data_IF_573078923839
#
_entry.id   IF_573078923839
#
_cell.length_a   1.000
_cell.length_b   1.000
_cell.length_c   1.000
_cell.angle_alpha   90.00
_cell.angle_beta   90.00
_cell.angle_gamma   90.00
#
_symmetry.space_group_name_H-M   'P 1'
#
loop_
_entity.id
_entity.type
_entity.pdbx_description
1 polymer ?
#
# COMPACT_ATOMS: atom_id res chain seq x y z
N UNK A 1 -9.04 -31.40 -34.44
CA UNK A 1 -8.28 -30.42 -33.96
C UNK A 1 -8.51 -30.00 -32.40
N UNK A 2 -7.34 -30.41 -31.97
CA UNK A 2 -7.62 -30.26 -30.01
C UNK A 2 -6.71 -28.50 -30.21
N UNK A 3 -7.63 -28.06 -28.92
CA UNK A 3 -7.66 -26.55 -28.89
C UNK A 3 -6.58 -26.48 -28.17
N UNK A 4 -5.90 -25.02 -28.10
CA UNK A 4 -4.46 -24.89 -28.14
C UNK A 4 -4.83 -23.34 -26.60
N UNK A 5 -4.85 -23.39 -25.38
CA UNK A 5 -4.96 -22.24 -24.40
C UNK A 5 -3.54 -21.45 -24.73
N UNK A 6 -3.75 -20.18 -24.81
CA UNK A 6 -2.88 -18.62 -25.06
C UNK A 6 -3.50 -17.79 -23.97
N UNK A 7 -2.28 -17.45 -23.46
CA UNK A 7 -3.47 -15.98 -21.99
C UNK A 7 -2.34 -14.99 -22.87
N UNK A 8 -3.20 -13.89 -23.25
CA UNK A 8 -3.00 -12.32 -23.14
C UNK A 8 -2.59 -11.77 -22.27
N UNK A 9 -1.72 -11.22 -21.40
CA UNK A 9 -1.38 -10.16 -20.15
C UNK A 9 -1.23 -8.77 -20.94
N UNK A 10 -2.10 -7.53 -20.78
CA UNK A 10 -1.88 -6.06 -21.04
C UNK A 10 -2.04 -5.29 -19.92
N UNK A 11 -1.18 -4.47 -19.81
CA UNK A 11 -0.40 -3.87 -18.62
C UNK A 11 -1.23 -2.07 -19.15
N UNK A 12 -2.36 -1.94 -18.02
CA UNK A 12 -2.62 -0.22 -18.42
C UNK A 12 -2.25 0.55 -16.95
N UNK A 13 -1.71 1.71 -17.64
CA UNK A 13 -1.07 2.53 -16.66
C UNK A 13 -2.13 3.68 -16.70
N UNK A 14 -2.00 4.25 -15.47
CA UNK A 14 -3.41 5.42 -14.97
C UNK A 14 -2.75 6.80 -15.58
N UNK A 15 -1.28 6.65 -15.48
CA UNK A 15 -0.38 8.10 -15.65
C UNK A 15 0.94 7.33 -16.48
N UNK A 16 1.74 8.79 -16.46
CA UNK A 16 3.02 8.15 -17.03
C UNK A 16 3.86 8.31 -16.34
N UNK A 17 3.89 8.39 -15.17
CA UNK A 17 4.67 7.74 -14.06
C UNK A 17 3.67 7.43 -12.65
N UNK A 18 4.09 6.51 -11.55
CA UNK A 18 3.50 5.98 -10.65
C UNK A 18 4.48 6.16 -9.45
N UNK A 19 3.67 6.41 -8.30
CA UNK A 19 4.73 6.03 -7.05
C UNK A 19 4.83 4.95 -6.51
N UNK A 20 5.98 4.21 -6.25
CA UNK A 20 5.96 2.70 -5.68
C UNK A 20 6.21 3.10 -4.05
N UNK A 21 6.30 2.18 -3.51
CA UNK A 21 5.95 2.34 -1.76
C UNK A 21 6.72 1.23 -1.60
N UNK A 22 8.16 0.80 -0.98
CA UNK A 22 8.66 0.17 -0.64
C UNK A 22 8.48 -0.42 1.01
N UNK A 23 8.74 -1.29 1.36
CA UNK A 23 9.39 -1.17 3.12
C UNK A 23 10.04 -1.60 3.75
N UNK A 24 11.03 -1.18 4.11
CA UNK A 24 12.56 -1.81 4.78
C UNK A 24 12.63 -2.75 5.82
N UNK A 25 10.92 -3.05 5.81
CA UNK A 25 10.97 -4.20 7.15
C UNK A 25 10.53 -5.71 6.15
N UNK A 26 10.29 -6.86 7.10
CA UNK A 26 9.53 -7.67 5.88
C UNK A 26 8.38 -7.77 5.97
N UNK A 27 7.48 -7.28 5.54
CA UNK A 27 6.20 -7.21 4.87
C UNK A 27 5.38 -8.36 5.67
N UNK A 28 5.95 -9.77 5.81
CA UNK A 28 5.20 -10.62 6.90
C UNK A 28 4.83 -10.46 7.99
N UNK A 29 5.78 -10.03 8.96
CA UNK A 29 6.07 -9.63 10.27
C UNK A 29 6.04 -8.20 10.34
N UNK A 30 5.68 -7.46 9.69
CA UNK A 30 5.30 -6.07 9.88
C UNK A 30 6.62 -5.64 10.77
N UNK A 31 6.24 -4.35 11.29
CA UNK A 31 7.26 -3.68 12.56
C UNK A 31 7.05 -4.21 13.80
N UNK A 32 7.71 -4.13 14.77
CA UNK A 32 7.31 -4.17 16.00
C UNK A 32 6.72 -3.10 16.65
N UNK A 33 5.39 -3.32 17.64
CA UNK A 33 4.82 -2.97 18.14
C UNK A 33 4.80 -1.45 18.85
N UNK A 34 4.33 -0.19 17.78
CA UNK A 34 5.05 0.67 18.32
C UNK A 34 6.41 1.03 17.98
N UNK A 35 6.70 0.40 17.13
CA UNK A 35 8.44 0.79 16.50
C UNK A 35 8.25 1.11 15.29
N UNK A 36 9.52 2.05 14.84
CA UNK A 36 9.41 2.94 14.05
C UNK A 36 9.46 2.33 12.28
N UNK A 37 8.34 2.26 11.37
CA UNK A 37 8.24 1.80 10.18
C UNK A 37 8.76 2.42 9.35
N UNK A 38 9.89 2.35 8.42
CA UNK A 38 10.29 2.86 7.41
C UNK A 38 10.37 2.52 5.85
N UNK A 39 10.17 3.57 5.20
CA UNK A 39 10.18 3.13 3.73
C UNK A 39 11.25 3.80 3.24
N UNK A 40 10.61 3.20 1.72
CA UNK A 40 11.31 3.86 0.79
C UNK A 40 10.15 4.09 -0.94
N UNK A 41 10.24 5.92 -1.07
CA UNK A 41 9.24 6.26 -2.16
C UNK A 41 10.17 6.77 -3.03
N UNK A 42 9.63 5.94 -3.97
CA UNK A 42 10.15 6.05 -5.93
C UNK A 42 8.96 6.46 -6.46
N UNK A 43 9.44 7.15 -7.98
CA UNK A 43 8.51 7.42 -8.88
C UNK A 43 9.35 7.09 -10.18
N UNK A 44 8.22 6.26 -10.79
CA UNK A 44 9.10 5.86 -11.93
C UNK A 44 7.91 5.70 -13.06
N UNK A 45 8.91 6.18 -14.56
CA UNK A 45 7.89 5.82 -16.07
C UNK A 45 7.67 4.07 -16.00
N UNK A 46 6.91 3.66 -17.11
CA UNK A 46 6.51 2.37 -17.64
C UNK A 46 7.95 1.63 -17.52
N UNK A 47 8.65 2.38 -18.01
CA UNK A 47 10.62 1.78 -18.40
C UNK A 47 11.19 1.40 -17.25
N UNK A 48 10.35 1.93 -15.93
CA UNK A 48 11.46 1.85 -14.88
C UNK A 48 11.96 3.03 -14.29
N UNK A 49 12.31 3.94 -15.25
CA UNK A 49 13.67 5.40 -15.15
C UNK A 49 12.65 6.14 -13.86
N UNK A 50 13.54 6.78 -13.29
CA UNK A 50 13.13 7.43 -11.57
C UNK A 50 12.58 8.65 -12.43
N UNK A 51 11.34 9.46 -11.89
CA UNK A 51 10.81 10.60 -12.56
C UNK A 51 10.56 11.52 -11.69
N UNK A 52 11.05 12.75 -11.38
CA UNK A 52 10.80 13.78 -10.13
C UNK A 52 9.13 14.02 -9.82
N UNK A 53 9.21 14.28 -8.89
CA UNK A 53 7.65 14.88 -8.04
C UNK A 53 8.14 15.72 -6.99
N UNK A 54 7.32 16.59 -6.35
CA UNK A 54 7.10 17.82 -5.94
C UNK A 54 5.90 17.52 -4.64
N UNK A 55 5.92 18.03 -3.49
CA UNK A 55 4.52 18.09 -3.15
C UNK A 55 4.09 17.20 -2.47
N UNK A 56 4.50 15.32 -3.06
CA UNK A 56 4.08 13.99 -2.90
C UNK A 56 3.46 14.21 -1.21
N UNK A 57 1.77 13.84 -0.69
CA UNK A 57 1.31 13.69 0.24
C UNK A 57 1.75 12.48 0.56
N UNK A 58 2.36 11.80 1.55
CA UNK A 58 2.45 10.31 1.98
C UNK A 58 1.72 10.50 3.74
N UNK A 59 0.39 9.22 3.50
CA UNK A 59 -0.14 9.63 4.74
C UNK A 59 -0.19 7.86 5.09
N UNK A 60 -0.27 8.14 7.07
CA UNK A 60 0.33 6.99 7.36
C UNK A 60 -1.52 6.69 7.66
N UNK A 61 -2.35 5.50 7.12
CA UNK A 61 -3.37 5.30 7.62
C UNK A 61 -3.51 4.05 8.77
N UNK A 62 -4.06 4.35 9.59
CA UNK A 62 -4.50 2.71 10.48
C UNK A 62 -5.94 2.94 10.35
N UNK A 63 -6.15 1.16 10.08
CA UNK A 63 -7.28 0.43 9.89
C UNK A 63 -7.33 0.34 11.50
N UNK A 64 -8.61 0.45 12.06
CA UNK A 64 -9.58 0.11 12.85
C UNK A 64 -10.56 -0.87 12.84
N UNK A 65 -10.60 -2.31 13.25
CA UNK A 65 -11.72 -3.18 13.36
C UNK A 65 -12.27 -3.71 14.72
N UNK A 66 -13.70 -2.96 14.87
CA UNK A 66 -14.43 -3.32 15.68
C UNK A 66 -15.18 -4.61 15.94
N UNK A 67 -14.59 -5.45 16.52
CA UNK A 67 -15.19 -7.05 16.23
C UNK A 67 -16.35 -6.96 17.24
N UNK A 68 -17.42 -7.62 16.59
CA UNK A 68 -18.92 -8.15 17.36
C UNK A 68 -19.30 -9.47 17.05
N UNK A 69 -19.95 -10.08 18.28
CA UNK A 69 -20.10 -11.41 17.89
C UNK A 69 -22.06 -11.32 17.86
N UNK A 70 -23.23 -11.74 16.99
CA UNK A 70 -24.12 -12.17 16.26
C UNK A 70 -24.63 -13.36 16.70
N UNK A 71 -25.61 -13.72 17.28
CA UNK A 71 -26.19 -14.93 17.47
C UNK A 71 -27.59 -15.03 16.77
N UNK A 72 -27.59 -15.69 15.44
CA UNK A 72 -28.35 -16.11 14.76
C UNK A 72 -28.28 -17.48 13.92
N UNK A 73 -29.76 -17.93 13.73
CA UNK A 73 -29.82 -19.25 13.74
C UNK A 73 -29.43 -20.28 14.37
N UNK A 74 -29.29 -20.29 15.77
CA UNK A 74 -28.99 -20.96 16.69
C UNK A 74 -27.19 -21.53 16.73
N UNK A 75 -26.48 -20.02 15.96
CA UNK A 75 -25.34 -20.54 16.40
C UNK A 75 -24.67 -18.84 16.12
N UNK A 76 -23.26 -18.77 17.32
CA UNK A 76 -22.54 -17.91 17.65
C UNK A 76 -21.86 -17.59 16.05
N UNK A 77 -21.61 -16.34 15.53
CA UNK A 77 -20.83 -15.75 14.80
C UNK A 77 -20.05 -14.64 14.85
N UNK A 78 -19.05 -14.43 14.28
CA UNK A 78 -18.75 -12.88 14.25
C UNK A 78 -18.05 -12.04 13.24
N UNK A 79 -18.65 -10.99 13.13
CA UNK A 79 -18.26 -9.66 12.33
C UNK A 79 -17.30 -8.62 13.10
N UNK A 80 -16.92 -7.70 12.19
CA UNK A 80 -16.20 -6.52 12.74
C UNK A 80 -16.59 -5.26 11.88
N UNK A 81 -17.12 -3.77 11.98
CA UNK A 81 -17.12 -2.88 11.43
C UNK A 81 -15.25 -2.43 10.84
N UNK A 82 -15.06 -1.98 10.35
CA UNK A 82 -13.89 -1.10 9.76
C UNK A 82 -13.44 0.39 9.36
N UNK A 83 -12.91 0.79 9.87
CA UNK A 83 -12.52 2.10 10.07
C UNK A 83 -11.39 2.33 9.82
N UNK A 84 -10.61 3.83 9.10
CA UNK A 84 -9.70 3.94 8.57
C UNK A 84 -9.66 5.81 9.74
N UNK A 85 -8.26 5.63 9.59
CA UNK A 85 -8.22 6.99 10.69
C UNK A 85 -6.45 7.39 9.80
N UNK A 86 -6.46 8.65 10.04
CA UNK A 86 -5.30 9.28 9.25
C UNK A 86 -4.39 9.82 10.14
N UNK A 87 -3.26 9.26 10.24
CA UNK A 87 -2.35 9.21 11.75
C UNK A 87 -1.48 10.31 11.65
N UNK A 88 -0.94 10.05 10.38
CA UNK A 88 0.20 11.12 9.87
C UNK A 88 0.49 11.67 8.63
N UNK A 89 0.79 13.01 8.40
CA UNK A 89 0.81 13.22 6.74
C UNK A 89 2.03 13.88 6.69
N UNK A 90 2.56 13.23 5.63
CA UNK A 90 4.27 13.93 5.57
C UNK A 90 4.16 14.63 4.27
N UNK A 91 4.32 15.88 3.76
CA UNK A 91 4.96 16.42 2.19
C UNK A 91 6.19 15.84 2.04
N UNK A 92 6.42 15.16 1.11
CA UNK A 92 7.78 14.80 0.16
C UNK A 92 7.86 15.47 -1.00
N UNK A 93 9.54 15.74 -1.47
CA UNK A 93 9.85 15.75 -2.74
C UNK A 93 10.82 14.70 -2.81
N UNK A 94 10.80 14.17 -4.54
CA UNK A 94 11.29 13.35 -4.95
C UNK A 94 12.05 13.07 -6.24
N UNK A 95 13.46 13.72 -6.20
CA UNK A 95 13.89 13.94 -6.87
C UNK A 95 14.58 12.80 -7.94
N UNK A 96 15.51 12.89 -8.62
CA UNK A 96 15.64 10.50 -9.33
C UNK A 96 16.29 9.86 -8.86
N UNK A 97 16.05 10.19 -7.70
CA UNK A 97 15.83 9.15 -6.65
C UNK A 97 15.37 8.48 -5.70
N UNK A 98 15.56 7.94 -4.29
CA UNK A 98 14.26 7.03 -3.41
C UNK A 98 14.34 8.02 -2.36
N UNK A 99 13.25 8.71 -1.94
CA UNK A 99 13.15 9.27 -0.84
C UNK A 99 12.89 8.39 0.35
N UNK A 100 13.30 8.73 1.78
CA UNK A 100 13.04 8.02 2.92
C UNK A 100 11.68 8.55 3.85
N UNK A 101 11.12 7.84 4.44
CA UNK A 101 10.06 7.73 4.93
C UNK A 101 9.85 6.90 6.37
N UNK A 102 9.98 7.47 7.71
CA UNK A 102 9.83 7.27 8.64
C UNK A 102 9.01 7.26 9.38
N UNK A 103 7.63 6.63 9.86
CA UNK A 103 6.77 6.87 10.58
C UNK A 103 6.41 5.85 11.64
#
# INVERSE_FOLDING_TARGET
GRTVTRSVKRVLWPAKALVGVRPLFDDKDGTDANGTARFEITRVDADGKPQPAKGLKATLVRELRDYHWNYTDDHWDYDFTRRFENKDTRTLDIASGNAKLEV
#
